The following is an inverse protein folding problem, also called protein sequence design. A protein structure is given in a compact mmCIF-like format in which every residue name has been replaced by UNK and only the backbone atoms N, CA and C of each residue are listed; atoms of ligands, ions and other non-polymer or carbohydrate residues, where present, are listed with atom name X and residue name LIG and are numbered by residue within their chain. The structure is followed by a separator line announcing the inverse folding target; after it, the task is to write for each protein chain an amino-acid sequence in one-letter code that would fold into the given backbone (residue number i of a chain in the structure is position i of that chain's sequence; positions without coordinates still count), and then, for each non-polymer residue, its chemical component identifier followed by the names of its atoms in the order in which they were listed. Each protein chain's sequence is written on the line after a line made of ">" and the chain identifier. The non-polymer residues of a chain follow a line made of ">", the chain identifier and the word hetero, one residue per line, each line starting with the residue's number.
data_IF_729684136865
#
_entry.id   IF_729684136865
#
_cell.length_a   1.000
_cell.length_b   1.000
_cell.length_c   1.000
_cell.angle_alpha   90.00
_cell.angle_beta   90.00
_cell.angle_gamma   90.00
#
_symmetry.space_group_name_H-M   'P 1'
#
loop_
_entity.id
_entity.type
_entity.pdbx_description
1 polymer ?
#
# COMPACT_ATOMS: atom_id res chain seq x y z
N UNK A 1 -14.25 -2.57 8.26
CA UNK A 1 -14.06 -2.00 7.10
C UNK A 1 -13.87 -2.66 5.47
N UNK A 2 -13.22 -3.06 5.59
CA UNK A 2 -13.16 -3.57 4.18
C UNK A 2 -14.12 -4.31 3.89
N UNK A 3 -14.46 -5.13 4.53
CA UNK A 3 -15.45 -5.97 4.13
C UNK A 3 -17.00 -5.21 3.77
N UNK A 4 -17.31 -4.35 4.36
CA UNK A 4 -18.49 -3.54 3.83
C UNK A 4 -17.97 -2.46 2.90
N UNK A 5 -16.52 -1.90 2.67
CA UNK A 5 -16.26 -1.85 1.47
C UNK A 5 -16.57 -2.58 0.20
N UNK A 6 -15.96 -3.92 0.13
CA UNK A 6 -16.32 -4.96 -0.62
C UNK A 6 -17.54 -5.24 -0.62
N UNK A 7 -18.17 -5.28 0.17
CA UNK A 7 -19.69 -5.42 -0.20
C UNK A 7 -20.46 -4.26 -0.75
N UNK A 8 -20.26 -3.36 -0.76
CA UNK A 8 -20.74 -1.98 -0.96
C UNK A 8 -20.32 -2.13 -2.69
N UNK A 9 -19.50 -2.10 -3.18
CA UNK A 9 -18.16 -2.44 -4.58
C UNK A 9 -19.09 -3.17 -5.09
N UNK A 10 -19.58 -4.60 -4.63
CA UNK A 10 -19.58 -5.53 -5.43
C UNK A 10 -21.64 -5.03 -5.97
N UNK A 11 -22.18 -4.28 -5.62
CA UNK A 11 -22.97 -3.10 -6.45
C UNK A 11 -23.11 -2.67 -7.74
N UNK A 12 -22.19 -1.45 -7.47
CA UNK A 12 -21.81 -1.10 -8.60
C UNK A 12 -20.80 -1.79 -9.76
N UNK A 13 -19.87 -2.99 -9.01
CA UNK A 13 -19.58 -3.77 -10.01
C UNK A 13 -20.33 -4.41 -10.59
N UNK A 14 -21.10 -5.05 -10.61
CA UNK A 14 -22.23 -5.60 -10.81
C UNK A 14 -23.30 -4.84 -12.27
N UNK A 15 -23.61 -3.92 -11.73
CA UNK A 15 -24.20 -2.33 -12.62
C UNK A 15 -23.29 -1.95 -13.62
N UNK A 16 -22.14 -2.47 -13.76
CA UNK A 16 -21.07 -2.35 -14.97
C UNK A 16 -20.91 -3.56 -15.88
N UNK A 17 -20.71 -4.70 -15.18
CA UNK A 17 -20.46 -5.76 -15.38
C UNK A 17 -21.36 -6.56 -16.15
N UNK A 18 -23.20 -6.45 -15.51
CA UNK A 18 -24.25 -7.22 -15.88
C UNK A 18 -24.79 -6.89 -17.41
N UNK A 19 -24.65 -5.87 -17.42
CA UNK A 19 -25.23 -5.49 -19.00
C UNK A 19 -24.58 -5.46 -19.74
N UNK A 20 -22.80 -4.96 -19.59
CA UNK A 20 -22.19 -5.12 -20.32
C UNK A 20 -22.15 -6.98 -20.82
N UNK A 21 -22.28 -7.52 -20.27
CA UNK A 21 -22.39 -9.03 -20.63
C UNK A 21 -23.64 -9.64 -20.93
N UNK A 22 -24.70 -8.52 -20.60
CA UNK A 22 -26.10 -9.10 -21.87
C UNK A 22 -25.91 -8.34 -23.46
N UNK A 23 -24.76 -7.02 -23.08
CA UNK A 23 -24.79 -6.97 -24.74
C UNK A 23 -23.43 -7.79 -25.70
N UNK A 24 -22.53 -8.49 -24.79
CA UNK A 24 -21.89 -8.98 -25.04
C UNK A 24 -22.23 -10.09 -26.03
N UNK A 25 -23.38 -10.80 -25.63
CA UNK A 25 -24.37 -12.23 -25.74
C UNK A 25 -25.11 -11.44 -27.15
N UNK A 26 -25.21 -10.22 -26.91
CA UNK A 26 -26.17 -9.47 -28.31
C UNK A 26 -27.61 -9.35 -27.79
N UNK A 27 -28.06 -9.50 -26.48
CA UNK A 27 -29.13 -9.84 -25.84
C UNK A 27 -29.43 -7.96 -25.91
N UNK A 28 -28.44 -6.83 -25.00
CA UNK A 28 -28.72 -5.86 -25.26
C UNK A 28 -27.88 -5.50 -26.62
N UNK A 29 -28.95 -4.76 -27.16
CA UNK A 29 -28.64 -4.05 -28.99
C UNK A 29 -27.11 -3.14 -28.65
N UNK A 30 -27.43 -2.25 -27.43
CA UNK A 30 -26.03 -0.81 -27.31
C UNK A 30 -26.17 -1.01 -25.90
N UNK A 31 -24.80 -0.95 -25.01
CA UNK A 31 -24.61 -0.43 -23.85
C UNK A 31 -23.87 0.98 -24.05
N UNK A 32 -24.25 1.94 -23.40
CA UNK A 32 -23.40 3.54 -23.59
C UNK A 32 -22.18 3.07 -22.51
N UNK A 33 -20.93 3.70 -23.57
CA UNK A 33 -19.62 3.56 -22.93
C UNK A 33 -19.45 4.42 -21.42
N UNK A 34 -20.23 5.35 -21.32
CA UNK A 34 -19.93 6.58 -20.59
C UNK A 34 -20.56 6.29 -19.05
N UNK A 35 -21.72 5.70 -19.45
CA UNK A 35 -22.56 4.68 -18.42
C UNK A 35 -22.02 3.78 -17.54
N UNK A 36 -21.08 2.76 -18.55
CA UNK A 36 -20.40 1.68 -17.79
C UNK A 36 -18.72 2.37 -17.43
N UNK A 37 -18.56 3.83 -17.99
CA UNK A 37 -17.28 3.80 -16.91
C UNK A 37 -17.41 4.62 -15.78
N UNK A 38 -18.83 5.15 -15.72
CA UNK A 38 -19.52 6.00 -13.88
C UNK A 38 -19.38 4.65 -13.12
N UNK A 39 -20.11 3.28 -13.60
CA UNK A 39 -20.15 2.48 -12.94
C UNK A 39 -18.96 1.25 -12.32
N UNK A 40 -18.14 1.37 -13.97
CA UNK A 40 -16.96 1.01 -13.62
C UNK A 40 -16.18 1.66 -12.38
N UNK A 41 -15.64 2.79 -12.74
CA UNK A 41 -15.01 3.41 -11.66
C UNK A 41 -15.67 3.67 -9.88
N UNK A 42 -17.20 3.74 -10.20
CA UNK A 42 -17.86 3.62 -8.70
C UNK A 42 -17.03 1.70 -8.25
N UNK A 43 -17.13 1.43 -8.79
CA UNK A 43 -16.45 0.07 -8.39
C UNK A 43 -14.77 0.28 -8.32
N UNK A 44 -14.44 0.46 -9.04
CA UNK A 44 -12.82 0.34 -9.80
C UNK A 44 -11.72 0.88 -8.44
N UNK A 45 -12.28 1.88 -8.10
CA UNK A 45 -11.61 2.54 -7.22
C UNK A 45 -11.74 2.14 -5.53
N UNK A 46 -13.22 2.15 -5.45
CA UNK A 46 -13.03 1.78 -3.69
C UNK A 46 -12.97 0.22 -3.80
N UNK A 47 -12.57 -0.41 -4.77
CA UNK A 47 -12.35 -1.87 -4.74
C UNK A 47 -10.78 -2.17 -4.35
N UNK A 48 -9.90 -1.01 -4.51
CA UNK A 48 -8.64 -0.57 -4.30
C UNK A 48 -8.63 -0.13 -3.02
N UNK A 49 -9.54 0.18 -2.57
CA UNK A 49 -9.66 0.81 -0.89
C UNK A 49 -9.53 -0.15 0.39
N UNK A 50 -10.85 -1.41 -0.64
CA UNK A 50 -10.79 -2.81 0.01
C UNK A 50 -8.90 -3.00 0.71
N UNK A 51 -8.26 -3.42 -0.44
CA UNK A 51 -6.85 -3.59 -0.18
C UNK A 51 -6.14 -2.86 0.64
N UNK A 52 -6.55 -1.17 0.76
CA UNK A 52 -6.14 -0.14 1.73
C UNK A 52 -6.39 -0.88 3.12
N UNK A 53 -7.57 -0.97 3.30
CA UNK A 53 -8.14 -0.87 4.79
C UNK A 53 -7.21 -2.34 5.00
N UNK A 54 -7.34 -3.17 4.27
CA UNK A 54 -7.03 -4.76 4.73
C UNK A 54 -5.27 -4.26 4.92
N UNK A 55 -4.48 -4.34 4.28
CA UNK A 55 -3.65 -3.28 4.41
C UNK A 55 -2.96 -3.08 5.85
N UNK A 56 -3.67 -2.08 5.96
CA UNK A 56 -3.47 -0.69 7.02
C UNK A 56 -3.51 -2.53 8.68
N UNK A 57 -4.87 -2.77 8.29
CA UNK A 57 -5.22 -3.71 9.44
C UNK A 57 -4.07 -4.67 9.42
N UNK A 58 -3.20 -5.27 8.38
CA UNK A 58 -1.99 -6.11 8.55
C UNK A 58 -0.83 -5.38 8.67
N UNK A 59 -0.76 -3.86 8.90
CA UNK A 59 0.43 -3.20 9.27
C UNK A 59 0.19 -3.07 10.51
N UNK A 60 -1.21 -2.94 11.02
CA UNK A 60 -0.91 -3.30 13.01
C UNK A 60 -0.75 -4.72 13.29
N UNK A 61 -0.87 -5.54 12.65
CA UNK A 61 -0.75 -6.91 13.13
C UNK A 61 0.72 -7.52 12.94
N UNK A 62 1.39 -7.18 11.81
CA UNK A 62 2.64 -7.02 11.87
C UNK A 62 3.64 -6.53 13.03
N UNK A 63 3.04 -5.40 13.30
CA UNK A 63 3.42 -4.91 14.36
C UNK A 63 3.51 -5.27 15.50
N UNK A 64 1.80 -5.61 15.80
CA UNK A 64 1.94 -6.34 17.10
C UNK A 64 2.86 -7.98 17.24
N UNK A 65 2.98 -8.46 16.48
CA UNK A 65 3.13 -9.74 16.13
C UNK A 65 5.17 -9.36 16.16
N UNK A 66 5.72 -8.40 15.91
CA UNK A 66 7.09 -8.29 15.58
C UNK A 66 7.80 -7.53 16.33
N UNK A 67 6.77 -6.49 17.02
CA UNK A 67 7.82 -5.62 18.02
C UNK A 67 6.41 -5.51 19.13
N UNK A 68 5.53 -6.29 19.43
CA UNK A 68 4.15 -6.20 19.99
C UNK A 68 3.41 -4.82 21.13
N UNK A 69 3.36 -3.70 19.93
CA UNK A 69 2.67 -2.75 19.81
C UNK A 69 1.30 -2.50 20.71
N UNK A 70 1.11 -1.29 21.17
CA UNK A 70 -0.23 -1.01 21.53
C UNK A 70 -0.41 -0.27 20.31
N UNK A 71 -1.72 0.03 19.92
CA UNK A 71 -2.60 1.76 19.25
C UNK A 71 -2.07 2.77 20.41
N UNK A 72 -1.26 4.02 19.54
CA UNK A 72 -1.23 5.45 20.56
C UNK A 72 -2.47 6.05 21.19
N UNK A 73 -3.43 5.68 19.91
CA UNK A 73 -4.83 6.07 20.39
C UNK A 73 -5.88 5.08 18.98
N UNK A 74 -6.64 4.18 20.13
CA UNK A 74 -7.82 3.11 19.35
C UNK A 74 -8.56 3.96 18.26
N UNK A 75 -9.43 4.67 19.82
CA UNK A 75 -10.37 5.88 18.85
C UNK A 75 -9.96 6.37 17.35
N UNK A 76 -8.93 7.05 17.58
CA UNK A 76 -8.15 8.00 16.21
C UNK A 76 -8.20 6.95 15.58
N UNK A 77 -7.38 5.49 15.64
CA UNK A 77 -7.31 4.70 14.46
C UNK A 77 -8.73 4.25 13.95
N UNK A 78 -9.30 3.97 15.02
CA UNK A 78 -11.03 3.43 14.20
C UNK A 78 -11.52 4.50 13.57
N UNK A 79 -11.65 6.00 13.91
CA UNK A 79 -12.09 7.10 13.05
C UNK A 79 -10.94 7.29 11.82
N UNK A 80 -10.28 6.86 11.74
CA UNK A 80 -9.44 6.79 10.15
C UNK A 80 -10.04 5.58 9.45
N UNK A 81 -10.68 4.54 9.67
CA UNK A 81 -10.71 3.66 9.27
C UNK A 81 -12.74 3.84 8.56
N UNK A 82 -13.08 4.45 9.49
CA UNK A 82 -14.51 5.48 9.40
C UNK A 82 -14.58 6.53 8.28
N UNK A 83 -13.67 7.06 8.12
CA UNK A 83 -13.04 8.57 7.02
C UNK A 83 -12.99 7.32 6.05
N UNK A 84 -12.56 6.18 5.80
CA UNK A 84 -12.39 5.09 4.86
C UNK A 84 -14.11 5.37 4.24
N UNK A 85 -14.52 4.87 4.86
CA UNK A 85 -15.81 4.19 4.57
C UNK A 85 -16.40 5.33 3.74
N UNK A 86 -16.11 6.19 4.07
CA UNK A 86 -17.56 7.49 3.79
C UNK A 86 -16.64 8.02 2.67
N UNK A 87 -15.34 8.21 2.31
CA UNK A 87 -14.48 9.40 1.43
C UNK A 87 -14.01 8.63 0.49
N UNK A 88 -13.92 7.33 0.53
CA UNK A 88 -12.82 6.55 -0.20
C UNK A 88 -14.49 6.34 -1.95
N UNK A 89 -15.48 5.95 -1.60
CA UNK A 89 -16.91 5.47 -2.11
C UNK A 89 -16.61 6.77 -3.18
N UNK A 90 -16.59 8.50 -2.71
CA UNK A 90 -16.68 9.61 -2.99
C UNK A 90 -15.53 10.14 -4.13
N UNK A 91 -14.57 9.45 -3.71
CA UNK A 91 -13.22 9.52 -4.29
C UNK A 91 -13.15 8.94 -5.63
N UNK A 92 -13.68 8.08 -6.04
CA UNK A 92 -13.70 7.33 -7.53
C UNK A 92 -13.82 8.33 -8.77
N UNK A 93 -14.15 9.47 -8.99
CA UNK A 93 -14.22 10.24 -9.97
C UNK A 93 -12.98 10.99 -10.56
N UNK A 94 -11.78 11.00 -9.74
CA UNK A 94 -11.11 11.03 -10.27
C UNK A 94 -10.04 10.49 -11.41
N UNK A 95 -10.56 9.11 -11.63
CA UNK A 95 -10.31 8.43 -12.75
C UNK A 95 -11.00 8.90 -14.53
N UNK A 96 -11.76 9.53 -14.00
CA UNK A 96 -12.80 10.64 -15.07
C UNK A 96 -12.27 11.90 -15.54
N UNK A 97 -11.60 12.37 -14.92
CA UNK A 97 -11.46 13.83 -15.37
C UNK A 97 -11.23 14.21 -16.41
N UNK A 98 -10.93 13.28 -17.82
CA UNK A 98 -10.81 13.88 -18.73
C UNK A 98 -11.76 13.08 -19.77
N UNK A 99 -12.74 12.24 -18.99
CA UNK A 99 -14.00 11.89 -19.61
C UNK A 99 -14.59 12.98 -20.21
N UNK A 100 -15.73 12.94 -21.36
CA UNK A 100 -16.79 14.03 -21.35
C UNK A 100 -17.86 13.65 -20.36
N UNK A 101 -18.90 14.41 -20.19
CA UNK A 101 -19.60 14.49 -19.11
C UNK A 101 -19.76 14.58 -17.73
N UNK A 102 -18.37 14.44 -16.92
CA UNK A 102 -18.26 14.84 -16.28
C UNK A 102 -18.46 16.32 -15.35
N UNK A 103 -19.84 16.38 -14.30
CA UNK A 103 -19.66 17.90 -14.12
C UNK A 103 -18.81 18.70 -13.45
N UNK A 104 -18.48 19.89 -13.82
CA UNK A 104 -17.49 20.60 -13.18
C UNK A 104 -17.53 20.56 -11.53
N UNK A 105 -18.77 20.48 -10.83
CA UNK A 105 -19.30 20.59 -9.99
C UNK A 105 -19.15 19.28 -8.91
N UNK A 106 -18.78 17.82 -9.47
CA UNK A 106 -18.57 16.86 -9.38
C UNK A 106 -17.17 16.64 -9.08
N UNK A 107 -16.60 16.92 -10.13
CA UNK A 107 -15.34 16.92 -10.40
C UNK A 107 -14.43 17.53 -9.26
N UNK A 108 -15.04 18.99 -8.61
CA UNK A 108 -14.04 19.91 -7.76
C UNK A 108 -14.81 19.47 -6.41
N UNK A 109 -15.64 19.05 -6.09
CA UNK A 109 -15.91 18.08 -4.73
C UNK A 109 -15.22 16.86 -4.60
N UNK A 110 -15.28 15.79 -5.96
CA UNK A 110 -13.83 14.87 -5.91
C UNK A 110 -12.37 15.49 -5.60
N UNK A 111 -12.32 16.13 -6.60
CA UNK A 111 -10.68 16.13 -6.19
C UNK A 111 -10.27 17.36 -4.91
N UNK A 112 -11.34 17.73 -4.33
CA UNK A 112 -11.09 18.58 -3.33
C UNK A 112 -11.40 17.67 -1.91
N UNK A 113 -12.44 17.80 -1.97
CA UNK A 113 -13.44 16.75 -0.84
C UNK A 113 -12.88 15.95 -0.34
N UNK A 114 -13.64 15.00 -1.03
CA UNK A 114 -13.45 13.25 -0.92
C UNK A 114 -11.88 13.09 -0.68
N UNK A 115 -10.93 12.95 -1.91
CA UNK A 115 -9.96 13.01 -1.85
C UNK A 115 -8.82 13.15 -0.57
N UNK A 116 -9.11 14.50 0.18
CA UNK A 116 -8.38 14.79 1.08
C UNK A 116 -8.49 14.53 2.56
N UNK A 117 -10.16 14.40 2.49
CA UNK A 117 -10.64 13.50 3.37
C UNK A 117 -10.32 12.03 3.40
N UNK A 118 -10.12 11.25 2.38
CA UNK A 118 -9.82 9.94 2.37
C UNK A 118 -8.14 10.06 3.04
N UNK A 119 -7.48 11.09 2.22
CA UNK A 119 -5.90 10.86 2.69
C UNK A 119 -5.87 11.25 3.99
N UNK A 120 -6.72 12.03 4.66
CA UNK A 120 -6.90 12.13 6.29
C UNK A 120 -6.40 11.20 6.56
N UNK A 121 -7.29 10.30 6.75
CA UNK A 121 -7.57 8.70 7.27
C UNK A 121 -6.26 7.81 7.31
N UNK A 122 -5.40 7.85 5.81
CA UNK A 122 -4.16 7.50 5.75
C UNK A 122 -3.10 8.02 6.27
N UNK A 123 -3.00 9.50 6.89
CA UNK A 123 -2.43 10.37 7.35
C UNK A 123 -2.23 10.02 8.85
N UNK A 124 -3.16 9.74 9.34
CA UNK A 124 -3.48 8.90 10.93
C UNK A 124 -3.12 7.62 11.07
N UNK A 125 -3.11 6.74 9.64
CA UNK A 125 -2.47 5.36 10.61
C UNK A 125 -0.70 5.87 9.94
N UNK A 126 -0.29 6.80 9.05
CA UNK A 126 1.42 6.63 8.55
C UNK A 126 1.67 7.52 10.25
N UNK A 127 0.88 8.32 10.63
CA UNK A 127 1.47 8.84 12.47
C UNK A 127 1.33 7.32 13.01
N UNK A 128 0.45 7.22 13.76
CA UNK A 128 0.06 6.34 14.74
C UNK A 128 0.68 5.09 14.34
N UNK A 129 1.23 4.17 13.45
CA UNK A 129 1.75 2.90 13.51
C UNK A 129 2.94 3.69 13.47
N UNK A 130 4.19 4.44 13.11
CA UNK A 130 5.73 4.48 13.44
C UNK A 130 5.37 5.01 14.88
N UNK A 131 4.54 5.96 15.22
CA UNK A 131 4.50 6.08 16.89
C UNK A 131 4.09 5.03 17.69
N UNK A 132 3.50 3.97 17.64
CA UNK A 132 3.77 2.85 18.49
C UNK A 132 4.68 2.07 18.46
N UNK A 133 5.46 1.83 17.25
CA UNK A 133 6.68 1.31 16.50
C UNK A 133 7.42 2.07 17.99
N UNK A 134 7.81 3.22 17.53
CA UNK A 134 8.79 4.16 18.83
C UNK A 134 8.24 3.99 19.69
N UNK A 135 7.20 4.16 20.44
CA UNK A 135 7.06 3.92 21.99
C UNK A 135 7.47 2.20 22.35
N UNK A 136 7.10 1.37 21.48
CA UNK A 136 7.56 -0.12 22.05
C UNK A 136 8.44 0.09 21.89
N UNK A 137 9.59 0.13 21.27
CA UNK A 137 11.11 0.07 21.10
C UNK A 137 11.73 0.50 21.83
N UNK A 138 11.37 1.83 22.00
CA UNK A 138 12.11 3.25 23.41
C UNK A 138 11.97 2.32 24.51
N UNK A 139 10.20 2.02 24.83
CA UNK A 139 10.24 1.11 26.01
C UNK A 139 11.20 -0.34 26.35
N UNK A 140 12.07 -0.85 24.93
CA UNK A 140 12.54 -2.04 25.04
C UNK A 140 14.17 -1.74 25.20
N UNK A 141 14.17 0.03 25.38
CA UNK A 141 15.73 0.66 25.90
C UNK A 141 16.36 1.00 24.42
N UNK A 142 15.41 1.21 23.11
CA UNK A 142 15.88 2.16 21.79
C UNK A 142 16.22 3.24 22.14
N UNK A 143 17.05 3.71 22.96
CA UNK A 143 16.29 5.38 23.46
C UNK A 143 17.57 6.04 22.99
N UNK A 144 18.34 6.20 22.43
CA UNK A 144 19.19 6.76 21.79
C UNK A 144 19.30 7.73 20.60
N UNK A 145 19.23 9.28 20.82
CA UNK A 145 18.93 9.84 19.29
C UNK A 145 17.28 9.74 19.34
N UNK A 146 17.07 10.58 17.59
CA UNK A 146 16.21 10.30 17.26
C UNK A 146 15.65 9.14 16.89
N UNK A 147 16.27 8.57 16.01
CA UNK A 147 15.96 7.20 15.33
C UNK A 147 17.06 6.21 15.76
N UNK A 148 17.19 6.16 17.21
CA UNK A 148 17.98 4.99 17.63
C UNK A 148 17.20 3.97 17.76
N UNK A 149 15.87 3.86 18.14
CA UNK A 149 14.73 2.76 17.81
C UNK A 149 14.29 1.79 16.64
N UNK A 150 14.87 3.43 15.56
CA UNK A 150 14.40 2.54 14.08
C UNK A 150 16.08 1.43 13.31
N UNK A 151 16.70 2.58 13.94
CA UNK A 151 18.12 1.49 13.91
C UNK A 151 18.38 0.06 14.17
N UNK A 152 17.75 -0.50 15.46
CA UNK A 152 18.08 -1.02 16.33
C UNK A 152 16.49 -1.82 16.77
N UNK A 153 15.86 -1.55 15.58
CA UNK A 153 14.39 -2.43 15.08
C UNK A 153 14.74 -3.87 14.37
N UNK A 154 14.38 -4.65 14.46
CA UNK A 154 14.18 -6.13 14.40
C UNK A 154 13.99 -5.98 12.56
N UNK A 155 14.84 -5.63 11.52
CA UNK A 155 15.32 -5.32 10.59
C UNK A 155 15.33 -7.05 9.61
N UNK A 156 16.16 -7.74 10.70
CA UNK A 156 16.13 -9.54 10.52
C UNK A 156 15.13 -10.44 10.43
N UNK A 157 13.72 -9.21 10.74
CA UNK A 157 12.70 -10.40 11.02
C UNK A 157 11.36 -10.25 9.22
N UNK A 158 11.07 -11.05 8.94
CA UNK A 158 10.17 -10.92 7.43
C UNK A 158 9.16 -10.12 7.69
N UNK A 159 8.69 -9.73 8.61
CA UNK A 159 7.18 -9.53 8.94
C UNK A 159 7.50 -7.48 9.29
N UNK A 160 8.41 -7.61 9.93
CA UNK A 160 9.13 -6.28 10.83
C UNK A 160 9.21 -5.40 8.96
N UNK A 161 10.23 -5.85 8.46
CA UNK A 161 11.03 -5.34 7.14
C UNK A 161 9.54 -5.50 6.15
N UNK A 162 9.20 -6.03 6.00
CA UNK A 162 7.88 -6.18 5.26
C UNK A 162 6.57 -5.03 5.10
N UNK A 163 6.34 -4.99 6.70
CA UNK A 163 5.92 -3.60 7.29
C UNK A 163 6.36 -2.26 6.82
N UNK A 164 7.80 -2.08 7.68
CA UNK A 164 7.91 -0.80 6.77
C UNK A 164 8.53 -0.55 5.94
N UNK A 165 8.95 -1.41 4.80
CA UNK A 165 8.67 -1.28 3.22
C UNK A 165 7.42 -0.82 2.75
N UNK A 166 6.33 -1.63 3.18
CA UNK A 166 5.10 -1.76 2.57
C UNK A 166 4.72 -0.42 2.68
N UNK A 167 4.84 0.38 4.11
CA UNK A 167 4.92 1.60 4.49
C UNK A 167 5.65 3.06 3.71
N UNK A 168 6.58 2.21 3.03
CA UNK A 168 7.15 3.33 2.95
C UNK A 168 6.91 3.77 1.35
N UNK A 169 6.37 2.21 0.66
CA UNK A 169 6.51 2.42 -0.86
C UNK A 169 4.94 2.83 -0.90
N UNK A 170 4.04 2.21 -0.33
CA UNK A 170 2.40 2.74 -0.18
C UNK A 170 3.19 4.58 -0.07
N UNK A 171 3.00 4.47 1.09
CA UNK A 171 3.33 6.69 1.22
C UNK A 171 3.74 7.13 0.47
N UNK A 172 5.31 6.88 0.57
CA UNK A 172 6.13 8.21 0.05
C UNK A 172 6.18 8.02 -1.43
N UNK A 173 5.91 7.01 -2.15
CA UNK A 173 5.37 6.48 -3.55
C UNK A 173 4.02 6.78 -3.92
N UNK A 174 3.27 5.59 -3.52
CA UNK A 174 2.13 5.71 -4.18
C UNK A 174 1.26 6.30 -3.37
N UNK A 175 1.03 6.87 -2.54
CA UNK A 175 0.20 7.71 -1.75
C UNK A 175 0.47 9.12 -2.36
N UNK A 176 1.47 9.86 -2.50
CA UNK A 176 2.11 11.45 -2.77
C UNK A 176 1.52 11.43 -4.44
N UNK A 177 1.76 9.78 -5.09
CA UNK A 177 1.61 9.86 -6.91
C UNK A 177 -0.21 9.89 -7.13
N UNK A 178 -0.79 9.22 -5.89
CA UNK A 178 -1.92 9.49 -5.97
C UNK A 178 -2.96 10.72 -5.63
N UNK A 179 -2.33 11.24 -4.88
CA UNK A 179 -2.33 12.56 -4.34
C UNK A 179 -2.57 13.69 -5.99
N UNK A 180 -1.22 13.52 -6.47
CA UNK A 180 -1.22 14.39 -7.78
C UNK A 180 -2.14 14.49 -9.27
N UNK A 181 -1.75 12.86 -9.28
CA UNK A 181 -2.89 12.10 -10.20
C UNK A 181 -4.43 12.67 -10.34
N UNK A 182 -4.81 12.94 -8.52
CA UNK A 182 -6.03 12.99 -8.32
C UNK A 182 -6.32 14.79 -8.28
N UNK A 183 -5.14 15.54 -8.97
CA UNK A 183 -5.26 16.77 -9.49
C UNK A 183 -5.72 17.34 -11.15
N UNK A 184 -6.84 17.89 -11.21
CA UNK A 184 -7.35 17.71 -12.66
C UNK A 184 -6.36 18.00 -13.65
N UNK A 185 -5.69 19.44 -13.19
CA UNK A 185 -4.23 19.88 -14.17
C UNK A 185 -3.37 18.90 -14.34
N UNK A 186 -3.28 17.96 -13.60
CA UNK A 186 -1.58 17.00 -13.74
C UNK A 186 -2.19 15.87 -14.67
N UNK A 187 -3.39 15.27 -14.12
CA UNK A 187 -4.29 13.96 -14.96
C UNK A 187 -4.14 14.74 -16.25
N UNK A 188 -4.64 15.65 -16.59
CA UNK A 188 -5.03 15.92 -18.27
C UNK A 188 -3.14 15.78 -19.18
N UNK A 189 -2.58 15.65 -18.23
CA UNK A 189 -1.21 15.75 -18.54
C UNK A 189 -0.70 14.66 -18.38
N UNK A 190 -0.92 13.86 -17.82
CA UNK A 190 -0.39 12.46 -17.22
C UNK A 190 -1.54 11.14 -17.45
N UNK A 191 -2.72 11.78 -17.93
CA UNK A 191 -4.02 10.25 -18.09
C UNK A 191 -3.49 9.32 -19.49
N UNK A 192 -3.26 8.20 -19.03
CA UNK A 192 -2.90 7.14 -20.07
C UNK A 192 -1.49 6.86 -20.19
N UNK A 193 -1.03 7.20 -19.74
CA UNK A 193 0.82 7.38 -19.17
C UNK A 193 1.12 6.67 -18.94
N UNK A 194 2.09 5.94 -18.42
CA UNK A 194 2.80 4.88 -17.55
C UNK A 194 3.07 5.10 -16.23
N UNK A 195 2.84 6.61 -15.79
CA UNK A 195 2.59 7.44 -14.05
C UNK A 195 1.67 6.91 -13.86
N UNK A 196 0.42 6.41 -14.37
CA UNK A 196 -0.74 5.45 -13.71
C UNK A 196 -0.82 4.20 -13.38
N UNK A 197 -0.11 3.31 -13.81
CA UNK A 197 0.83 2.12 -13.45
C UNK A 197 1.77 2.08 -12.41
N UNK A 198 2.97 3.22 -12.98
CA UNK A 198 3.45 3.28 -11.74
C UNK A 198 2.80 3.75 -10.71
N UNK A 199 2.14 4.17 -10.19
CA UNK A 199 1.58 4.88 -8.90
C UNK A 199 0.58 3.80 -8.43
N UNK A 200 -0.04 2.80 -9.10
CA UNK A 200 -0.83 1.40 -8.43
C UNK A 200 0.58 0.18 -8.22
N UNK A 201 1.48 0.04 -8.83
CA UNK A 201 2.36 -0.28 -8.43
C UNK A 201 3.39 -0.33 -7.24
N UNK A 202 3.34 1.30 -6.96
CA UNK A 202 3.99 1.68 -5.48
C UNK A 202 3.07 1.59 -4.23
N UNK A 203 1.10 1.21 -4.91
CA UNK A 203 0.58 1.45 -3.84
C UNK A 203 0.19 -0.18 -3.42
N UNK A 204 -0.61 -0.53 -4.86
CA UNK A 204 -1.18 -2.00 -4.49
C UNK A 204 0.14 -3.53 -4.59
N UNK A 205 0.39 -3.11 -5.41
CA UNK A 205 1.22 -4.31 -5.95
C UNK A 205 2.68 -4.16 -5.20
N UNK A 206 3.43 -2.99 -4.61
CA UNK A 206 4.34 -2.90 -3.45
C UNK A 206 3.82 -3.15 -2.04
N UNK A 207 2.93 -1.98 -1.99
CA UNK A 207 2.26 -2.01 -0.69
C UNK A 207 1.49 -2.85 0.33
N UNK A 208 0.05 -3.32 -0.52
CA UNK A 208 -0.63 -4.34 -0.02
C UNK A 208 0.13 -6.09 -0.19
N UNK A 209 0.39 -6.08 -1.55
CA UNK A 209 1.07 -7.21 -1.42
C UNK A 209 2.49 -7.48 -0.74
N UNK A 210 3.12 -6.93 -0.45
CA UNK A 210 4.24 -7.08 0.30
C UNK A 210 3.75 -6.92 2.04
N UNK A 211 2.83 -6.32 2.29
CA UNK A 211 2.12 -6.70 3.45
C UNK A 211 1.40 -7.86 4.00
N UNK A 212 0.96 -8.37 2.91
CA UNK A 212 0.23 -10.05 3.17
C UNK A 212 1.46 -11.21 2.72
N UNK A 213 2.64 -10.78 1.61
CA UNK A 213 3.66 -11.35 1.88
C UNK A 213 4.54 -11.65 3.29
N UNK A 214 4.77 -10.60 3.89
CA UNK A 214 5.01 -10.82 5.22
C UNK A 214 3.55 -11.56 6.51
N UNK A 215 2.65 -11.10 6.34
CA UNK A 215 2.05 -11.67 7.50
C UNK A 215 1.34 -13.05 6.91
N UNK A 216 1.95 -13.54 5.74
CA UNK A 216 1.53 -14.97 5.16
C UNK A 216 2.92 -15.95 5.98
N UNK A 217 4.11 -15.27 6.60
CA UNK A 217 5.17 -15.94 6.97
C UNK A 217 4.48 -16.59 8.27
N UNK A 218 3.31 -15.71 9.05
CA UNK A 218 2.75 -16.18 10.57
C UNK A 218 1.78 -17.02 10.13
N UNK A 219 0.84 -16.74 9.57
CA UNK A 219 -0.38 -17.08 8.68
C UNK A 219 -0.23 -18.92 8.79
N UNK A 220 1.17 -19.00 7.63
CA UNK A 220 1.46 -20.46 7.52
C UNK A 220 1.61 -21.33 8.38
N UNK A 221 2.47 -20.96 9.43
CA UNK A 221 2.63 -22.23 10.70
C UNK A 221 1.67 -22.31 11.56
N UNK A 222 0.15 -21.37 11.76
CA UNK A 222 -1.14 -21.50 12.22
C UNK A 222 -1.64 -22.20 11.61
N UNK A 223 -2.36 -22.08 10.23
CA UNK A 223 -3.00 -22.55 9.50
C UNK A 223 -2.32 -24.55 8.97
N UNK A 224 -1.36 -24.75 8.67
CA UNK A 224 -0.60 -25.75 8.01
C UNK A 224 -0.06 -26.75 8.89
N UNK A 225 0.04 -25.87 10.42
CA UNK A 225 0.94 -26.38 11.31
C UNK A 225 1.96 -27.10 11.19
N UNK A 226 2.80 -26.08 10.14
CA UNK A 226 3.89 -26.19 9.91
C UNK A 226 5.29 -25.14 10.35
N UNK A 227 6.34 -25.42 9.79
CA UNK A 227 7.50 -24.76 10.17
C UNK A 227 7.70 -24.03 9.09
N UNK A 228 7.68 -22.42 9.44
CA UNK A 228 8.53 -22.14 7.98
C UNK A 228 10.06 -22.81 7.86
N UNK A 229 10.40 -22.98 6.65
CA UNK A 229 11.50 -23.28 5.87
C UNK A 229 12.29 -22.22 5.16
N UNK A 230 13.46 -22.37 5.14
CA UNK A 230 14.03 -21.38 3.83
C UNK A 230 14.46 -19.84 4.56
N UNK A 231 14.08 -19.76 6.24
CA UNK A 231 14.37 -19.06 6.70
C UNK A 231 15.19 -17.59 6.19
N UNK A 232 16.35 -18.01 6.13
CA UNK A 232 17.58 -17.06 5.69
C UNK A 232 16.67 -16.34 4.43
N UNK A 233 16.22 -17.15 3.05
CA UNK A 233 15.16 -16.53 2.69
C UNK A 233 14.33 -15.05 2.87
N UNK A 234 13.68 -16.10 3.48
CA UNK A 234 12.64 -14.96 4.55
C UNK A 234 12.78 -14.07 4.66
N UNK A 235 14.15 -13.63 5.36
CA UNK A 235 14.91 -12.54 5.99
C UNK A 235 15.09 -11.79 4.39
N UNK A 236 15.01 -11.76 3.46
CA UNK A 236 16.01 -10.99 2.20
C UNK A 236 14.84 -11.02 1.60
N UNK A 237 13.87 -11.60 0.94
CA UNK A 237 13.01 -11.54 0.07
C UNK A 237 11.96 -10.17 0.22
N UNK A 238 11.65 -9.71 1.62
CA UNK A 238 10.91 -8.10 1.37
C UNK A 238 12.01 -7.10 0.85
N UNK A 239 13.35 -7.29 0.96
CA UNK A 239 14.20 -6.60 0.29
C UNK A 239 14.47 -6.70 -1.16
N UNK A 240 14.41 -8.01 -1.62
CA UNK A 240 14.01 -8.03 -3.44
C UNK A 240 13.15 -7.25 -3.83
N UNK A 241 12.11 -7.71 -2.83
CA UNK A 241 10.85 -7.80 -3.72
C UNK A 241 10.91 -6.04 -3.67
N UNK A 242 10.67 -5.67 -2.56
CA UNK A 242 10.56 -3.81 -2.06
C UNK A 242 11.24 -2.94 -2.98
N UNK A 243 12.73 -3.66 -3.11
CA UNK A 243 13.72 -2.77 -4.17
C UNK A 243 13.30 -2.84 -5.74
N UNK A 244 12.43 -4.09 -6.13
CA UNK A 244 12.27 -4.43 -7.08
C UNK A 244 10.89 -3.38 -7.71
N UNK A 245 10.27 -3.59 -6.47
CA UNK A 245 9.40 -3.22 -6.58
C UNK A 245 9.15 -1.02 -6.69
N UNK A 246 10.07 -1.13 -6.05
CA UNK A 246 10.81 0.80 -5.92
C UNK A 246 10.95 1.16 -7.36
N UNK A 247 12.08 0.81 -7.99
CA UNK A 247 12.54 1.08 -9.15
C UNK A 247 11.17 0.66 -10.00
N UNK A 248 10.50 -0.34 -10.18
CA UNK A 248 9.61 -0.24 -10.95
C UNK A 248 8.42 0.27 -11.26
N UNK A 249 8.07 0.93 -10.19
CA UNK A 249 7.43 2.04 -9.83
C UNK A 249 7.88 3.45 -10.55
N UNK A 250 9.24 3.42 -9.90
CA UNK A 250 9.52 4.91 -10.35
C UNK A 250 9.97 4.81 -11.67
N UNK A 251 10.42 4.13 -12.43
CA UNK A 251 11.27 4.04 -13.47
C UNK A 251 9.22 4.20 -14.43
N UNK A 252 8.80 3.39 -14.13
CA UNK A 252 7.36 3.74 -15.00
C UNK A 252 6.81 5.18 -14.26
N UNK A 253 6.82 6.02 -13.13
CA UNK A 253 6.50 7.26 -13.06
C UNK A 253 7.22 7.90 -13.70
N UNK A 254 9.11 7.99 -13.40
CA UNK A 254 9.26 8.99 -14.34
C UNK A 254 9.23 8.73 -16.01
N UNK A 255 9.25 7.35 -16.78
CA UNK A 255 8.53 7.14 -18.30
C UNK A 255 7.59 8.17 -18.39
N UNK A 256 6.20 7.70 -17.77
CA UNK A 256 5.06 8.18 -18.08
C UNK A 256 5.48 9.72 -17.93
N UNK A 257 6.01 10.59 -17.23
CA UNK A 257 5.85 11.80 -16.82
C UNK A 257 6.81 12.60 -18.19
N UNK A 258 7.25 11.87 -18.55
CA UNK A 258 8.17 11.86 -20.24
C UNK A 258 7.29 11.42 -21.22
N UNK A 259 5.66 11.42 -20.85
CA UNK A 259 4.90 11.30 -22.07
C UNK A 259 4.85 9.94 -22.54
N UNK A 260 5.55 8.81 -21.61
CA UNK A 260 5.68 7.15 -22.55
C UNK A 260 3.94 6.61 -22.00
N UNK A 261 3.36 6.38 -23.12
CA UNK A 261 2.06 5.99 -23.22
C UNK A 261 1.72 4.46 -22.32
N UNK A 262 0.87 4.55 -21.60
CA UNK A 262 0.57 2.97 -21.24
C UNK A 262 -0.17 2.39 -22.15
N UNK A 263 -0.06 0.90 -21.82
CA UNK A 263 -0.23 -0.30 -23.20
C UNK A 263 -0.04 0.35 -24.41
N UNK A 264 1.61 0.81 -24.77
CA UNK A 264 2.29 0.91 -26.01
C UNK A 264 2.67 -0.93 -25.96
N UNK A 265 2.60 -0.80 -27.38
CA UNK A 265 3.53 -2.43 -27.57
C UNK A 265 4.84 -2.18 -28.67
N UNK A 266 4.24 -1.02 -29.18
CA UNK A 266 5.82 -0.53 -29.89
C UNK A 266 6.98 0.38 -28.64
N UNK A 267 7.97 0.02 -28.25
CA UNK A 267 8.91 0.41 -27.32
C UNK A 267 9.89 1.41 -28.10
N UNK A 268 9.63 1.58 -29.64
CA UNK A 268 10.53 2.48 -30.59
C UNK A 268 9.67 4.06 -30.50
N UNK A 269 8.26 4.13 -29.96
CA UNK A 269 7.66 5.16 -30.29
C UNK A 269 7.59 5.89 -31.29
N UNK A 270 7.81 5.13 -32.70
CA UNK A 270 8.51 5.72 -34.44
C UNK A 270 9.00 6.69 -33.65
N UNK A 271 10.54 6.73 -32.80
CA UNK A 271 11.68 7.67 -32.74
C UNK A 271 11.08 9.03 -32.20
N UNK A 272 9.86 9.00 -31.63
CA UNK A 272 9.37 10.77 -31.08
C UNK A 272 9.60 10.67 -29.17
N UNK A 273 10.52 9.93 -29.21
CA UNK A 273 10.72 9.37 -27.68
C UNK A 273 12.29 10.42 -26.90
N UNK A 274 12.52 10.97 -26.13
CA UNK A 274 13.42 11.31 -25.84
C UNK A 274 14.08 10.12 -25.52
N UNK A 275 15.94 10.37 -25.54
CA UNK A 275 16.63 9.30 -25.21
C UNK A 275 16.90 9.08 -23.47
N UNK A 276 16.04 9.61 -23.30
CA UNK A 276 16.34 9.96 -21.49
C UNK A 276 15.35 9.06 -21.33
N UNK A 277 13.99 8.26 -21.65
CA UNK A 277 13.32 7.32 -21.60
C UNK A 277 13.83 5.77 -21.49
N UNK A 278 14.80 5.61 -22.49
CA UNK A 278 15.69 4.69 -22.57
C UNK A 278 15.93 4.20 -21.04
N UNK A 279 16.49 4.96 -20.11
CA UNK A 279 17.11 4.74 -18.99
C UNK A 279 16.35 4.67 -17.95
N UNK A 280 15.08 5.69 -18.00
CA UNK A 280 13.48 4.93 -17.10
C UNK A 280 13.22 3.87 -17.47
N UNK A 281 12.86 3.56 -18.84
CA UNK A 281 12.53 2.42 -18.87
C UNK A 281 13.47 1.41 -18.96
N UNK A 282 14.87 1.19 -18.70
CA UNK A 282 15.64 0.03 -18.35
C UNK A 282 15.41 -0.42 -17.06
N UNK A 283 15.45 1.17 -15.92
CA UNK A 283 15.30 0.98 -14.68
C UNK A 283 14.03 0.38 -14.06
N UNK A 284 13.10 0.56 -14.66
CA UNK A 284 11.70 -0.21 -14.76
C UNK A 284 11.91 -1.36 -15.12
N UNK A 285 12.78 -1.97 -16.22
CA UNK A 285 13.27 -3.47 -16.59
C UNK A 285 13.64 -4.13 -15.59
N UNK A 286 14.77 -3.30 -15.20
CA UNK A 286 15.92 -4.10 -13.82
C UNK A 286 14.72 -4.52 -12.55
N UNK A 287 13.63 -3.08 -12.37
CA UNK A 287 13.14 -3.84 -11.21
C UNK A 287 12.51 -4.35 -11.44
N UNK A 288 11.50 -4.68 -12.21
CA UNK A 288 10.60 -5.47 -12.44
C UNK A 288 11.20 -7.37 -12.36
N UNK A 289 12.49 -7.18 -12.98
CA UNK A 289 13.06 -8.55 -13.02
C UNK A 289 13.51 -9.07 -11.61
N UNK A 290 14.57 -8.11 -10.64
CA UNK A 290 14.10 -7.74 -9.27
C UNK A 290 12.88 -8.22 -8.47
N UNK A 291 11.36 -7.93 -8.49
CA UNK A 291 10.39 -7.89 -8.20
C UNK A 291 9.86 -9.34 -8.67
N UNK A 292 9.88 -9.75 -9.42
CA UNK A 292 9.91 -10.96 -10.06
C UNK A 292 10.77 -12.13 -9.36
N UNK A 293 12.09 -11.75 -8.96
CA UNK A 293 12.78 -12.66 -8.40
C UNK A 293 12.31 -12.70 -7.02
N UNK A 294 12.29 -12.03 -5.93
CA UNK A 294 11.32 -11.31 -5.19
C UNK A 294 10.34 -12.48 -4.83
N UNK A 295 9.25 -12.14 -5.40
CA UNK A 295 7.91 -13.04 -5.77
C UNK A 295 8.40 -14.77 -5.74
N UNK A 296 8.90 -14.78 -6.97
CA UNK A 296 9.95 -16.43 -6.83
C UNK A 296 10.11 -17.03 -5.19
N UNK A 297 10.99 -16.08 -5.00
CA UNK A 297 11.57 -16.07 -3.35
C UNK A 297 10.47 -16.33 -2.72
N UNK A 298 9.29 -15.71 -2.29
CA UNK A 298 8.26 -15.84 -1.31
C UNK A 298 7.13 -17.28 -2.23
N UNK A 299 6.72 -17.64 -3.07
CA UNK A 299 6.32 -18.86 -3.45
C UNK A 299 7.01 -19.92 -3.01
N UNK A 300 8.15 -19.55 -3.51
CA UNK A 300 9.05 -21.06 -3.19
C UNK A 300 9.08 -20.98 -1.34
N UNK A 301 9.37 -19.96 -0.95
CA UNK A 301 9.21 -20.12 0.77
C UNK A 301 8.13 -20.51 1.32
N UNK A 302 7.31 -20.55 0.37
CA UNK A 302 5.54 -20.75 0.98
C UNK A 302 5.17 -22.30 0.73
N UNK A 303 5.39 -22.64 -0.71
CA UNK A 303 5.18 -23.99 -1.09
C UNK A 303 6.33 -25.01 -0.32
N UNK A 304 7.59 -24.76 -0.38
CA UNK A 304 8.66 -25.70 0.52
C UNK A 304 8.07 -26.10 2.13
N UNK A 305 7.52 -24.58 2.99
CA UNK A 305 6.94 -25.15 4.36
C UNK A 305 5.80 -25.59 4.44
N UNK A 306 4.61 -25.38 3.56
CA UNK A 306 3.81 -25.94 3.45
C UNK A 306 3.90 -27.73 2.72
N UNK A 307 4.46 -27.66 1.92
CA UNK A 307 4.59 -29.38 1.37
C UNK A 307 5.99 -29.84 2.37
N UNK A 308 6.65 -29.48 2.99
CA UNK A 308 7.99 -30.00 3.32
C UNK A 308 8.13 -29.55 4.50
N UNK A 309 8.06 -28.59 5.24
CA UNK A 309 8.06 -28.15 6.55
C UNK A 309 8.00 -28.68 7.66
N UNK A 310 8.59 -29.11 8.50
CA UNK A 310 8.45 -30.08 10.11
C UNK A 310 6.86 -29.82 10.72
N UNK A 311 6.50 -30.50 11.50
CA UNK A 311 5.34 -30.07 11.94
C UNK A 311 5.38 -29.21 13.01
N UNK A 312 4.98 -28.62 13.62
CA UNK A 312 4.79 -27.67 14.41
C UNK A 312 4.65 -28.35 15.51
N UNK A 313 5.16 -28.12 16.95
CA UNK A 313 4.65 -29.07 18.21
C UNK A 313 3.25 -27.93 18.53
N UNK A 314 2.71 -28.70 18.95
CA UNK A 314 1.23 -28.40 20.19
C UNK A 314 1.65 -27.00 20.95
N UNK A 315 3.12 -27.06 21.49
CA UNK A 315 3.54 -25.93 22.43
C UNK A 315 3.69 -24.93 21.78
N UNK A 316 4.63 -24.74 20.92
CA UNK A 316 4.83 -23.85 19.87
C UNK A 316 3.58 -23.20 19.22
N UNK A 317 2.54 -24.13 19.23
CA UNK A 317 1.23 -23.53 18.40
C UNK A 317 0.38 -22.81 19.34
N UNK A 318 0.63 -23.08 20.45
CA UNK A 318 0.26 -22.62 21.85
C UNK A 318 0.52 -20.78 22.24
N UNK A 319 2.31 -21.06 21.69
CA UNK A 319 2.98 -19.89 21.78
C UNK A 319 2.91 -19.11 20.29
N UNK A 320 2.13 -18.99 19.53
CA UNK A 320 1.43 -18.07 18.53
C UNK A 320 0.07 -18.26 18.46
N UNK A 321 -1.03 -18.83 19.25
CA UNK A 321 -2.30 -18.63 19.27
C UNK A 321 -2.54 -18.21 20.31
N UNK A 322 -1.97 -18.82 21.50
CA UNK A 322 -2.35 -18.82 23.07
C UNK A 322 -2.94 -17.47 23.47
N UNK A 323 -3.97 -17.37 23.75
CA UNK A 323 -4.02 -15.94 25.09
C UNK A 323 -3.17 -15.85 26.50
N UNK A 324 -2.07 -16.13 26.50
CA UNK A 324 -0.86 -16.79 27.26
C UNK A 324 0.45 -16.75 26.38
N UNK A 325 0.44 -16.05 25.48
CA UNK A 325 1.67 -15.77 25.08
C UNK A 325 2.66 -15.17 26.10
N UNK A 326 3.75 -15.95 26.72
CA UNK A 326 4.84 -15.21 27.37
C UNK A 326 5.44 -14.17 26.27
N UNK A 327 5.77 -14.25 24.83
CA UNK A 327 6.36 -13.31 23.89
C UNK A 327 5.64 -12.05 24.33
N UNK A 328 4.25 -12.53 23.96
CA UNK A 328 3.24 -11.13 23.46
C UNK A 328 3.00 -10.36 25.54
N UNK A 329 2.94 -11.49 25.81
CA UNK A 329 2.51 -11.14 27.52
C UNK A 329 3.80 -9.95 27.67
N UNK A 330 4.99 -10.70 27.75
CA UNK A 330 6.60 -9.73 28.08
C UNK A 330 6.28 -8.49 27.12
N UNK A 331 6.00 -8.86 25.92
CA UNK A 331 6.22 -7.83 25.14
C UNK A 331 4.74 -6.41 25.17
N UNK A 332 3.65 -6.77 25.64
CA UNK A 332 2.72 -5.61 26.23
C UNK A 332 2.93 -4.30 26.83
N UNK A 333 3.19 -3.74 26.17
CA UNK A 333 3.51 -1.90 27.17
C UNK A 333 2.57 -1.81 28.07
N UNK A 334 2.90 -1.79 29.35
CA UNK A 334 2.24 -1.18 30.32
C UNK A 334 1.93 0.00 30.53
N UNK A 335 0.35 0.71 31.08
CA UNK A 335 0.03 1.72 30.64
C UNK A 335 1.34 3.24 31.18
N UNK A 336 2.04 2.75 32.18
CA UNK A 336 2.97 3.52 32.70
C UNK A 336 4.16 3.73 31.19
N UNK A 337 4.66 2.81 31.03
CA UNK A 337 5.32 2.81 29.66
C UNK A 337 5.09 3.48 28.76
N UNK A 338 4.21 4.05 28.09
CA UNK A 338 2.95 4.49 27.14
C UNK A 338 3.06 6.27 27.39
N UNK A 339 2.59 6.47 28.89
CA UNK A 339 2.86 7.74 29.19
C UNK A 339 4.35 7.99 29.64
N UNK A 340 5.57 7.20 29.80
CA UNK A 340 6.87 7.89 30.15
C UNK A 340 7.28 8.96 28.82
N UNK A 341 7.84 10.06 29.58
CA UNK A 341 8.40 11.14 28.40
C UNK A 341 9.79 10.58 27.53
N UNK A 342 10.04 9.19 28.26
CA UNK A 342 11.36 9.00 27.66
C UNK A 342 10.99 8.14 26.14
N UNK A 343 9.51 7.70 26.20
CA UNK A 343 9.51 6.63 25.14
C UNK A 343 8.31 7.62 24.18
N UNK A 344 8.19 9.25 24.39
CA UNK A 344 7.61 9.70 23.28
C UNK A 344 8.56 10.13 21.97
N UNK A 345 6.82 9.50 20.71
CA UNK A 345 7.20 9.32 19.41
C UNK A 345 8.02 10.38 18.70
N UNK A 346 8.57 11.15 19.21
CA UNK A 346 9.63 12.42 18.69
C UNK A 346 10.07 12.00 17.24
N UNK A 347 10.71 10.78 16.96
CA UNK A 347 11.33 10.64 15.66
C UNK A 347 10.53 10.17 14.62
N UNK A 348 9.48 9.15 15.12
CA UNK A 348 8.02 9.28 14.24
C UNK A 348 7.04 10.11 14.03
N UNK A 349 6.93 11.83 14.59
CA UNK A 349 6.93 13.00 14.35
C UNK A 349 7.94 13.94 13.13
N UNK A 350 9.22 13.52 13.71
CA UNK A 350 9.94 13.86 12.27
C UNK A 350 9.45 13.23 11.37
N UNK A 351 9.41 12.06 11.07
CA UNK A 351 9.16 11.21 9.71
C UNK A 351 8.13 11.68 8.78
N UNK A 352 7.07 11.86 10.04
CA UNK A 352 6.00 13.01 9.36
C UNK A 352 5.91 14.03 9.17
N UNK A 353 6.73 14.80 9.48
CA UNK A 353 7.19 16.35 9.19
C UNK A 353 8.06 16.21 7.62
N UNK A 354 9.09 15.07 7.58
CA UNK A 354 9.53 14.36 6.45
C UNK A 354 9.23 14.44 5.02
N UNK A 355 7.68 13.30 5.41
CA UNK A 355 7.00 12.99 4.71
C UNK A 355 6.14 14.11 3.97
N UNK A 356 5.30 15.24 4.81
CA UNK A 356 4.53 15.73 4.35
C UNK A 356 5.68 17.63 3.55
N UNK A 357 7.37 17.66 3.90
CA UNK A 357 8.05 18.38 2.98
C UNK A 357 8.29 17.90 1.49
N UNK A 358 8.16 15.93 1.93
CA UNK A 358 8.34 15.64 0.38
C UNK A 358 7.44 15.81 -0.27
N UNK A 359 5.89 15.37 0.51
CA UNK A 359 4.59 15.83 -0.83
C UNK A 359 4.38 16.93 -1.14
N UNK A 360 4.97 17.74 -0.46
CA UNK A 360 4.84 19.26 -0.61
C UNK A 360 5.94 19.78 -2.14
N UNK A 361 7.16 19.02 -1.85
CA UNK A 361 8.38 19.12 -3.06
C UNK A 361 7.67 18.23 -3.38
N UNK A 362 7.20 17.22 -4.00
CA UNK A 362 7.19 16.67 -4.94
C UNK A 362 5.72 16.83 -5.76
N UNK A 363 4.53 17.76 -5.43
CA UNK A 363 3.64 18.03 -5.79
C UNK A 363 3.91 19.45 -6.67
N UNK A 364 4.50 20.32 -5.69
CA UNK A 364 4.81 21.38 -6.54
C UNK A 364 5.73 21.69 -7.47
N UNK A 365 6.88 20.42 -7.60
CA UNK A 365 8.03 20.20 -8.80
C UNK A 365 7.16 19.35 -9.99
N UNK A 366 5.62 18.75 -9.29
CA UNK A 366 5.21 18.01 -10.87
C UNK A 366 4.44 18.97 -11.12
N UNK A 367 3.48 20.26 -10.24
CA UNK A 367 3.20 21.50 -10.91
C UNK A 367 3.75 22.53 -11.84
N UNK A 368 5.18 22.46 -11.61
CA UNK A 368 6.03 23.38 -11.93
C UNK A 368 6.45 22.81 -13.46
N UNK A 369 6.68 21.52 -13.89
CA UNK A 369 7.39 20.65 -14.43
C UNK A 369 6.14 20.15 -15.49
N UNK A 370 5.18 20.24 -15.58
CA UNK A 370 4.08 19.60 -16.12
C UNK A 370 3.49 21.11 -16.52
#
# INVERSE_FOLDING_TARGET
>A
TAAILATYTLLEGAAAIVPAFFWSLGILKTYDPGIYRNFFWGFGHPAQQVNLAAMVSIWYALAQITVGIRPVNEKFSRLAFILYLFFINLGSAHHLLVDPGLSFAWKAVNTSYAMYLAVLGSMMHAFSIPAALEIALRAKGYRKGLFGWLRNAPWGEPGFSSLVLSMFLFGWIGGVTGVTIGTEQINMLVHNTLRLPGHFHATVVSGTTLAFMGFTYYVIPLIFRKELKLKGWAKWQPYVFGTGMLLTSMGMIVSGLQGVARRNWDITFAGVVPGTVEISLAVFGIGALLAVTGGIMYVTIVLTSILTGPRLEASNLLLLTGTHNPLIDSTKLTDHQMEDKQNQPKGALVLVFAFLVWFAIYYFTNWWLL
#
